data_IF_965795331936
#
_entry.id   IF_965795331936
#
_cell.length_a   1.000
_cell.length_b   1.000
_cell.length_c   1.000
_cell.angle_alpha   90.00
_cell.angle_beta   90.00
_cell.angle_gamma   90.00
#
_symmetry.space_group_name_H-M   'P 1'
#
loop_
_entity.id
_entity.type
_entity.pdbx_description
1 polymer ?
#
# COMPACT_ATOMS: atom_id res chain seq x y z
N UNK A 1 -17.45 -17.57 -14.28
CA UNK A 1 -17.34 -16.35 -13.51
C UNK A 1 -15.87 -16.11 -13.50
N UNK A 2 -15.63 -14.79 -13.70
CA UNK A 2 -13.70 -14.18 -13.08
C UNK A 2 -14.17 -12.69 -12.85
N UNK A 3 -13.63 -13.12 -11.11
CA UNK A 3 -13.22 -12.11 -10.86
C UNK A 3 -11.64 -11.43 -11.35
N UNK A 4 -12.02 -10.39 -12.63
CA UNK A 4 -10.58 -9.70 -13.10
C UNK A 4 -10.53 -8.66 -12.20
N UNK A 5 -9.25 -9.02 -11.56
CA UNK A 5 -8.24 -8.29 -10.38
C UNK A 5 -7.46 -7.33 -11.99
N UNK A 6 -7.97 -6.14 -11.75
CA UNK A 6 -7.78 -4.99 -12.49
C UNK A 6 -6.53 -4.06 -12.77
N UNK A 7 -6.33 -3.93 -14.17
CA UNK A 7 -4.76 -3.84 -14.17
C UNK A 7 -4.52 -2.41 -13.86
N UNK A 8 -4.31 -1.98 -12.97
CA UNK A 8 -4.28 -0.64 -12.41
C UNK A 8 -3.56 0.46 -12.81
N UNK A 9 -4.24 0.95 -14.48
CA UNK A 9 -3.12 2.36 -14.76
C UNK A 9 -4.46 3.16 -14.81
N UNK A 10 -3.45 4.18 -13.62
CA UNK A 10 -4.33 5.41 -14.12
C UNK A 10 -5.06 5.80 -12.80
N UNK A 11 -5.51 5.05 -11.91
CA UNK A 11 -6.73 5.41 -10.71
C UNK A 11 -5.47 4.86 -9.73
N UNK A 12 -6.14 5.25 -8.52
CA UNK A 12 -4.88 5.04 -7.62
C UNK A 12 -6.25 3.78 -6.56
N UNK A 13 -5.56 2.88 -6.50
CA UNK A 13 -6.30 2.13 -5.63
C UNK A 13 -6.30 1.83 -4.23
N UNK A 14 -7.23 1.70 -3.36
CA UNK A 14 -7.58 1.60 -1.85
C UNK A 14 -6.93 0.36 -1.87
N UNK A 15 -5.88 0.36 -0.76
CA UNK A 15 -5.43 -0.54 -0.13
C UNK A 15 -5.73 -1.08 1.11
N UNK A 16 -6.55 0.18 1.70
CA UNK A 16 -7.07 0.49 3.28
C UNK A 16 -7.67 1.76 3.09
N UNK A 17 -9.08 0.99 3.84
CA UNK A 17 -9.98 2.24 4.14
C UNK A 17 -10.87 2.25 5.18
N UNK A 18 -9.97 2.31 6.85
CA UNK A 18 -10.55 2.24 7.85
C UNK A 18 -11.09 3.22 8.82
N UNK A 19 -12.59 2.85 9.23
CA UNK A 19 -12.73 3.92 9.97
C UNK A 19 -12.46 3.80 11.41
N UNK A 20 -11.41 2.85 11.94
CA UNK A 20 -10.59 2.73 13.05
C UNK A 20 -9.41 2.46 12.34
N UNK A 21 -8.18 2.97 12.95
CA UNK A 21 -7.02 2.27 12.63
C UNK A 21 -6.99 0.80 12.14
N UNK A 22 -6.37 -0.27 11.16
CA UNK A 22 -6.03 -1.53 11.66
C UNK A 22 -4.91 -2.09 12.14
N UNK A 23 -5.36 -3.72 12.96
CA UNK A 23 -4.23 -3.57 13.73
C UNK A 23 -3.00 -3.65 13.09
N UNK A 24 -2.21 -3.70 14.17
CA UNK A 24 -0.44 -3.58 13.64
C UNK A 24 -0.27 -4.81 13.32
N UNK A 25 0.27 -4.82 12.01
CA UNK A 25 0.68 -5.94 11.63
C UNK A 25 -0.22 -6.75 9.98
N UNK A 26 -1.30 -5.68 9.79
CA UNK A 26 -1.97 -6.05 8.88
C UNK A 26 -1.77 -5.36 7.52
N UNK A 27 -1.82 -6.52 6.76
CA UNK A 27 -1.75 -6.26 5.19
C UNK A 27 -2.67 -6.19 4.63
N UNK A 28 -3.20 -5.52 3.51
CA UNK A 28 -3.79 -4.68 2.95
C UNK A 28 -4.00 -5.34 1.83
N UNK A 29 -5.02 -5.06 0.92
CA UNK A 29 -5.66 -5.76 -0.63
C UNK A 29 -4.47 -5.66 -1.60
N UNK A 30 -3.56 -6.67 -1.57
CA UNK A 30 -3.11 -7.43 -2.49
C UNK A 30 -3.56 -6.93 -4.17
N UNK A 31 -2.41 -6.25 -4.63
CA UNK A 31 -2.64 -6.68 -6.52
C UNK A 31 -1.81 -7.27 -7.21
N UNK A 32 -1.95 -7.58 -8.35
CA UNK A 32 -1.27 -7.79 -9.82
C UNK A 32 -0.52 -6.50 -10.42
N UNK A 33 0.32 -6.56 -11.10
CA UNK A 33 0.76 -6.15 -11.88
C UNK A 33 1.35 -6.03 -13.17
N UNK A 34 1.65 -5.64 -14.06
CA UNK A 34 1.77 -5.45 -15.38
C UNK A 34 3.38 -6.63 -15.09
N UNK A 35 3.48 -7.61 -15.82
CA UNK A 35 4.49 -8.77 -15.95
C UNK A 35 5.74 -8.28 -17.36
N UNK A 36 5.09 -7.80 -18.23
CA UNK A 36 5.93 -7.30 -19.24
C UNK A 36 6.43 -6.47 -19.05
N UNK A 37 6.46 -5.07 -18.63
CA UNK A 37 7.55 -4.24 -18.54
C UNK A 37 7.57 -3.58 -16.68
N UNK A 38 8.32 -3.06 -17.13
CA UNK A 38 9.20 -1.88 -15.63
C UNK A 38 7.64 -1.30 -15.56
N UNK A 39 7.57 -0.55 -14.36
CA UNK A 39 6.19 0.38 -13.54
C UNK A 39 6.57 0.91 -12.88
N UNK A 40 6.09 2.22 -12.74
CA UNK A 40 6.26 3.33 -11.77
C UNK A 40 4.78 3.05 -10.87
N UNK A 41 5.27 3.11 -9.77
CA UNK A 41 4.36 3.01 -8.45
C UNK A 41 4.07 4.48 -7.54
N UNK A 42 3.17 5.00 -7.49
CA UNK A 42 2.95 6.14 -6.67
C UNK A 42 2.07 5.73 -5.86
N UNK A 43 2.27 5.69 -4.76
CA UNK A 43 1.26 5.42 -3.02
C UNK A 43 1.50 6.34 -2.40
N UNK A 44 0.71 6.79 -1.40
CA UNK A 44 0.25 7.56 -0.97
C UNK A 44 -0.92 7.12 0.21
N UNK A 45 -0.57 7.88 1.74
CA UNK A 45 -1.55 7.25 2.70
C UNK A 45 -1.96 8.55 3.25
N UNK A 46 -3.14 8.49 3.79
CA UNK A 46 -3.96 9.86 4.38
C UNK A 46 -4.40 9.17 5.83
N UNK A 47 -4.57 10.95 6.66
CA UNK A 47 -4.89 10.00 7.74
C UNK A 47 -6.01 11.02 8.56
N UNK A 48 -7.17 10.91 8.37
CA UNK A 48 -8.20 11.88 8.93
C UNK A 48 -7.45 13.08 10.35
N UNK A 49 -7.13 12.48 11.70
CA UNK A 49 -6.25 12.39 12.22
C UNK A 49 -5.25 12.10 12.34
N UNK A 50 -3.81 12.75 12.39
CA UNK A 50 -2.66 12.73 12.68
C UNK A 50 -2.04 11.49 13.93
N UNK A 51 -1.89 10.34 13.41
CA UNK A 51 -1.42 9.67 14.67
C UNK A 51 -0.09 9.94 15.47
N UNK A 52 0.02 9.35 16.65
CA UNK A 52 1.16 9.94 17.44
C UNK A 52 2.72 9.27 16.88
N UNK A 53 2.09 7.87 16.61
CA UNK A 53 3.12 7.31 15.84
C UNK A 53 2.49 6.12 14.83
N UNK A 54 3.37 6.06 13.32
CA UNK A 54 3.08 5.14 12.02
C UNK A 54 4.23 4.62 11.72
N UNK A 55 3.95 3.36 10.73
CA UNK A 55 4.94 2.85 10.29
C UNK A 55 4.06 2.55 8.65
N UNK A 56 4.12 2.80 7.06
CA UNK A 56 3.44 2.05 6.06
C UNK A 56 4.57 1.65 6.06
N UNK A 57 3.95 0.57 5.04
CA UNK A 57 5.26 -0.16 4.06
C UNK A 57 4.77 -0.84 2.99
N UNK A 58 5.43 -0.58 2.15
CA UNK A 58 4.74 -1.15 0.43
C UNK A 58 5.69 -2.50 0.30
N UNK A 59 5.11 -2.90 -0.05
CA UNK A 59 5.96 -4.53 -0.71
C UNK A 59 5.66 -5.15 -1.84
N UNK A 60 6.37 -5.83 -2.92
CA UNK A 60 6.15 -6.31 -3.81
C UNK A 60 6.84 -7.62 -3.91
N UNK A 61 6.27 -8.92 -4.58
CA UNK A 61 6.73 -10.01 -4.82
C UNK A 61 6.53 -10.67 -5.85
N UNK A 62 7.33 -11.42 -6.73
CA UNK A 62 7.60 -12.45 -7.65
C UNK A 62 6.33 -13.42 -8.15
N UNK A 63 6.11 -13.94 -6.86
CA UNK A 63 4.94 -14.65 -6.93
C UNK A 63 4.19 -14.56 -5.98
N UNK A 64 2.79 -14.91 -5.95
CA UNK A 64 1.49 -14.61 -4.88
C UNK A 64 2.07 -15.36 -3.51
N UNK A 65 2.94 -14.87 -2.86
CA UNK A 65 3.18 -15.82 -1.73
C UNK A 65 3.73 -14.64 -0.96
N UNK A 66 3.53 -14.75 0.43
CA UNK A 66 3.02 -13.58 1.49
C UNK A 66 4.86 -13.30 2.37
N UNK A 67 5.46 -14.90 1.98
CA UNK A 67 7.00 -14.81 2.76
C UNK A 67 8.08 -14.55 1.22
N UNK A 68 7.28 -13.99 0.69
CA UNK A 68 8.55 -13.72 -0.83
C UNK A 68 8.17 -12.34 -1.08
N UNK A 69 7.66 -11.56 -0.07
CA UNK A 69 7.35 -10.27 -0.21
C UNK A 69 8.28 -9.66 0.47
N UNK A 70 8.94 -8.83 -0.42
CA UNK A 70 10.05 -8.02 -0.18
C UNK A 70 9.74 -6.20 0.12
N UNK A 71 10.20 -5.72 0.99
CA UNK A 71 10.05 -4.16 1.27
C UNK A 71 10.66 -3.25 -0.05
N UNK A 72 9.26 -2.39 -0.92
CA UNK A 72 10.19 -1.87 -1.59
C UNK A 72 10.23 -0.44 -1.20
N UNK A 73 9.62 0.03 -0.36
CA UNK A 73 9.23 1.31 0.01
C UNK A 73 8.73 1.47 1.87
N UNK A 74 9.02 2.41 3.11
CA UNK A 74 8.66 2.87 4.04
C UNK A 74 8.41 4.32 4.00
N UNK A 75 7.61 4.19 5.09
CA UNK A 75 7.17 5.83 5.72
C UNK A 75 7.10 5.70 7.11
N UNK A 76 7.56 6.97 7.77
CA UNK A 76 7.27 7.27 9.10
C UNK A 76 6.31 8.55 9.11
N UNK A 77 6.11 9.31 8.36
CA UNK A 77 5.17 10.61 8.07
C UNK A 77 3.73 10.69 8.77
N UNK A 78 3.33 11.28 9.53
CA UNK A 78 2.36 11.01 10.36
C UNK A 78 1.09 12.23 9.66
N UNK A 79 1.80 13.35 8.40
CA UNK A 79 0.72 13.99 8.38
C UNK A 79 -0.30 13.99 6.97
N UNK A 80 0.27 12.29 6.48
CA UNK A 80 0.07 11.53 5.18
C UNK A 80 1.23 12.42 3.97
N UNK A 81 1.21 11.45 3.39
CA UNK A 81 2.53 11.57 2.20
C UNK A 81 1.81 10.84 0.86
N UNK A 82 2.58 11.34 -0.25
CA UNK A 82 2.47 10.64 -1.46
C UNK A 82 4.18 10.60 -2.23
N UNK A 83 4.25 9.41 -2.56
CA UNK A 83 5.44 9.09 -3.24
C UNK A 83 5.68 8.33 -4.28
N UNK A 84 6.24 8.56 -5.04
CA UNK A 84 6.16 7.63 -6.67
C UNK A 84 8.48 7.09 -6.50
N UNK A 85 7.62 5.30 -7.06
CA UNK A 85 9.00 4.75 -6.88
C UNK A 85 9.07 4.05 -7.99
N UNK A 86 10.16 3.87 -8.44
CA UNK A 86 10.40 3.02 -10.03
C UNK A 86 11.53 3.47 -10.39
N UNK A 87 11.27 2.92 -11.95
CA UNK A 87 11.07 1.74 -12.66
C UNK A 87 11.05 0.60 -11.71
N UNK A 88 10.54 -0.39 -11.45
CA UNK A 88 10.49 -1.62 -10.83
C UNK A 88 9.43 -2.70 -11.51
N UNK A 89 10.39 -3.79 -11.29
CA UNK A 89 9.78 -5.09 -11.77
C UNK A 89 9.55 -6.11 -10.83
N UNK A 90 7.51 -6.07 -10.51
CA UNK A 90 7.67 -7.16 -9.38
C UNK A 90 5.76 -7.95 -10.00
N UNK A 91 5.50 -8.47 -9.62
CA UNK A 91 4.34 -9.32 -10.37
C UNK A 91 2.57 -8.83 -9.17
N UNK A 92 3.53 -8.79 -8.12
CA UNK A 92 2.71 -8.43 -6.85
C UNK A 92 2.88 -6.73 -5.97
N UNK A 93 1.76 -6.44 -6.01
CA UNK A 93 1.80 -5.33 -4.29
C UNK A 93 1.24 -5.35 -3.45
N UNK A 94 1.55 -4.87 -2.27
CA UNK A 94 0.59 -4.41 -0.87
C UNK A 94 1.20 -3.57 -0.52
N UNK A 95 -0.06 -2.97 0.38
CA UNK A 95 0.35 -1.96 1.21
C UNK A 95 0.36 -2.84 2.88
N UNK A 96 1.37 -2.35 3.54
CA UNK A 96 1.05 -2.82 4.83
C UNK A 96 1.26 -2.22 5.76
N UNK A 97 0.38 -1.92 7.38
CA UNK A 97 0.71 -0.75 8.11
C UNK A 97 1.56 -2.01 9.36
N UNK A 98 2.51 -1.58 9.36
CA UNK A 98 3.71 -2.20 10.25
C UNK A 98 3.51 -1.88 11.72
N UNK A 99 3.01 -0.92 12.36
CA UNK A 99 2.85 -0.03 13.57
C UNK A 99 1.63 1.24 13.53
N UNK A 100 1.07 1.21 14.25
CA UNK A 100 0.27 2.61 13.99
C UNK A 100 -0.61 2.90 15.47
N UNK A 101 -0.05 3.94 15.79
CA UNK A 101 -0.66 4.31 17.54
C UNK A 101 -1.27 6.09 17.06
N UNK A 102 -2.94 6.12 17.31
CA UNK A 102 -3.10 7.44 17.40
C UNK A 102 -4.04 6.96 18.50
N UNK A 103 -4.19 8.50 18.93
CA UNK A 103 -5.16 9.22 20.36
C UNK A 103 -6.61 9.38 19.50
N UNK A 104 -7.50 8.51 19.56
CA UNK A 104 -8.97 8.32 19.32
C UNK A 104 -9.38 8.09 17.76
N UNK A 105 -10.18 7.50 16.83
CA UNK A 105 -10.91 7.40 16.04
C UNK A 105 -9.97 8.32 14.52
N UNK A 106 -8.81 7.53 14.61
CA UNK A 106 -7.95 7.74 13.58
C UNK A 106 -8.35 6.68 12.46
N UNK A 107 -8.18 7.12 11.07
CA UNK A 107 -8.53 6.33 10.19
C UNK A 107 -7.14 6.29 9.10
N UNK A 108 -7.28 5.49 8.36
CA UNK A 108 -6.07 5.57 7.81
C UNK A 108 -6.65 4.92 5.79
N UNK A 109 -6.34 5.59 4.78
CA UNK A 109 -6.27 5.26 3.93
C UNK A 109 -5.00 5.31 2.88
N UNK A 110 -4.33 4.10 2.37
CA UNK A 110 -3.33 3.69 2.01
C UNK A 110 -4.24 3.68 0.13
N UNK A 111 -3.64 3.98 -0.92
CA UNK A 111 -4.11 4.01 -1.91
C UNK A 111 -2.26 3.69 -3.25
N UNK A 112 -2.46 2.82 -3.75
CA UNK A 112 -1.56 2.53 -4.89
C UNK A 112 -2.18 2.61 -6.35
N UNK A 113 -1.23 3.42 -7.21
CA UNK A 113 -1.37 3.92 -8.38
C UNK A 113 -0.13 2.62 -9.05
N UNK A 114 -0.54 2.33 -10.84
CA UNK A 114 0.14 1.92 -11.42
C UNK A 114 0.65 2.85 -12.94
N UNK A 115 1.26 3.49 -13.34
CA UNK A 115 1.65 4.29 -13.98
C UNK A 115 2.85 3.43 -15.32
#
# INVERSE_FOLDING_TARGET
MPNRNLILKGNPVKSFDALAIPANGTAGTRYALPRDRPVMITWRHLFDVAPTACSVCIRTSLNDVDAEMAVLDTSIVMAGEMRTIGPIVANFIEGYLTTCTAGGAATVTLEIEVA
#
